data_IF_427682104808
#
_entry.id   IF_427682104808
#
_cell.length_a   1.000
_cell.length_b   1.000
_cell.length_c   1.000
_cell.angle_alpha   90.00
_cell.angle_beta   90.00
_cell.angle_gamma   90.00
#
_symmetry.space_group_name_H-M   'P 1'
#
loop_
_entity.id
_entity.type
_entity.pdbx_description
1 polymer ?
#
# COMPACT_ATOMS: atom_id res chain seq x y z
N UNK A 1 32.56 -17.68 -33.88
CA UNK A 1 32.76 -16.46 -33.61
C UNK A 1 31.41 -16.21 -33.72
N UNK A 2 30.28 -16.50 -34.77
CA UNK A 2 29.02 -15.77 -35.04
C UNK A 2 28.23 -16.04 -33.73
N UNK A 3 28.78 -17.50 -32.68
CA UNK A 3 27.80 -17.90 -31.92
C UNK A 3 27.98 -17.36 -30.07
N UNK A 4 29.53 -16.80 -30.58
CA UNK A 4 30.22 -16.60 -29.20
C UNK A 4 29.37 -15.00 -29.14
N UNK A 5 29.42 -14.42 -30.60
CA UNK A 5 28.67 -13.17 -30.30
C UNK A 5 27.25 -13.26 -29.87
N UNK A 6 26.08 -14.17 -30.40
CA UNK A 6 24.87 -14.60 -30.08
C UNK A 6 24.87 -14.62 -28.61
N UNK A 7 25.41 -15.45 -27.68
CA UNK A 7 25.61 -16.26 -26.47
C UNK A 7 26.15 -14.81 -25.71
N UNK A 8 26.58 -13.59 -25.45
CA UNK A 8 26.93 -12.71 -25.11
C UNK A 8 25.42 -11.52 -25.26
N UNK A 9 25.35 -11.47 -26.35
CA UNK A 9 24.08 -11.09 -26.60
C UNK A 9 23.11 -11.03 -25.34
N UNK A 10 22.81 -12.44 -25.62
CA UNK A 10 21.45 -12.99 -24.60
C UNK A 10 21.96 -12.83 -23.62
N UNK A 11 23.14 -13.40 -23.01
CA UNK A 11 23.36 -13.15 -21.53
C UNK A 11 23.45 -11.46 -20.92
N UNK A 12 24.04 -10.25 -21.88
CA UNK A 12 23.58 -9.04 -21.57
C UNK A 12 21.94 -8.84 -21.71
N UNK A 13 20.79 -9.23 -22.62
CA UNK A 13 19.88 -9.64 -22.13
C UNK A 13 19.32 -9.57 -20.80
N UNK A 14 19.60 -10.87 -20.73
CA UNK A 14 18.79 -11.48 -19.81
C UNK A 14 20.17 -10.54 -17.91
N UNK A 15 21.00 -10.03 -17.70
CA UNK A 15 21.55 -9.29 -16.89
C UNK A 15 20.48 -7.90 -16.85
N UNK A 16 20.23 -7.49 -17.84
CA UNK A 16 19.40 -6.16 -18.29
C UNK A 16 18.19 -6.37 -17.97
N UNK A 17 17.21 -7.72 -18.15
CA UNK A 17 16.15 -7.56 -18.00
C UNK A 17 16.46 -8.28 -16.12
N UNK A 18 17.11 -8.78 -15.88
CA UNK A 18 16.93 -8.80 -14.08
C UNK A 18 17.43 -7.57 -13.35
N UNK A 19 17.99 -6.68 -14.03
CA UNK A 19 18.42 -5.34 -13.08
C UNK A 19 16.97 -4.37 -13.52
N UNK A 20 16.09 -4.63 -14.73
CA UNK A 20 14.65 -3.71 -14.88
C UNK A 20 13.71 -4.59 -13.69
N UNK A 21 13.50 -5.60 -13.74
CA UNK A 21 12.81 -6.29 -12.92
C UNK A 21 12.91 -6.15 -11.41
N UNK A 22 14.15 -6.32 -11.19
CA UNK A 22 14.70 -5.55 -9.77
C UNK A 22 14.43 -4.07 -9.24
N UNK A 23 14.63 -3.70 -10.34
CA UNK A 23 14.55 -1.97 -9.96
C UNK A 23 12.68 -2.02 -10.12
N UNK A 24 12.44 -2.44 -10.84
CA UNK A 24 10.98 -2.39 -10.62
C UNK A 24 10.09 -2.84 -9.62
N UNK A 25 10.38 -3.81 -8.90
CA UNK A 25 9.89 -4.37 -7.35
C UNK A 25 10.74 -3.13 -6.52
N UNK A 26 11.97 -2.85 -6.36
CA UNK A 26 12.73 -1.51 -5.58
C UNK A 26 11.72 -0.03 -6.17
N UNK A 27 10.98 0.61 -6.85
CA UNK A 27 9.91 1.19 -7.34
C UNK A 27 8.64 0.70 -6.77
N UNK A 28 7.92 0.13 -6.61
CA UNK A 28 7.08 -0.48 -6.12
C UNK A 28 7.05 -0.81 -4.79
N UNK A 29 8.07 -1.82 -4.07
CA UNK A 29 8.55 -2.03 -2.84
C UNK A 29 8.47 0.04 -2.10
N UNK A 30 9.11 0.62 -2.35
CA UNK A 30 9.76 1.78 -1.70
C UNK A 30 8.72 3.07 -1.87
N UNK A 31 7.93 3.14 -2.90
CA UNK A 31 6.08 3.49 -3.02
C UNK A 31 5.11 3.17 -1.68
N UNK A 32 5.16 1.73 -1.94
CA UNK A 32 3.99 1.12 -0.96
C UNK A 32 4.54 1.17 0.67
N UNK A 33 5.68 1.05 0.70
CA UNK A 33 6.25 1.12 2.00
C UNK A 33 5.90 2.05 2.73
N UNK A 34 5.68 3.06 2.08
CA UNK A 34 5.14 4.69 3.38
C UNK A 34 3.92 4.79 2.83
N UNK A 35 3.13 4.25 1.74
CA UNK A 35 1.64 4.47 1.49
C UNK A 35 1.03 4.23 2.28
N UNK A 36 1.37 2.15 2.76
CA UNK A 36 0.90 1.39 3.74
C UNK A 36 1.29 1.34 4.87
N UNK A 37 2.72 1.36 4.91
CA UNK A 37 3.45 0.91 5.87
C UNK A 37 3.75 2.02 6.54
N UNK A 38 4.83 2.30 7.93
CA UNK A 38 5.48 3.30 8.13
C UNK A 38 4.40 3.73 9.31
N UNK A 39 3.54 2.90 10.30
CA UNK A 39 3.03 3.71 10.92
C UNK A 39 3.40 3.07 12.44
N UNK A 40 4.52 1.87 12.09
CA UNK A 40 4.80 1.82 14.24
C UNK A 40 5.42 3.08 15.00
N UNK A 41 5.57 2.74 15.74
CA UNK A 41 6.48 3.72 17.09
C UNK A 41 7.61 3.60 17.20
N UNK A 42 8.13 2.38 16.69
CA UNK A 42 9.52 1.98 16.68
C UNK A 42 10.03 2.10 15.55
N UNK A 43 10.79 2.72 15.31
CA UNK A 43 11.88 2.96 14.03
C UNK A 43 12.23 1.77 13.98
N UNK A 44 13.21 0.96 14.36
CA UNK A 44 13.46 -0.24 13.69
C UNK A 44 12.12 -1.38 13.42
N UNK A 45 11.08 -1.35 14.24
CA UNK A 45 9.92 -2.19 13.39
C UNK A 45 9.83 -1.41 11.81
N UNK A 46 9.63 -0.14 11.87
CA UNK A 46 9.42 0.26 10.57
C UNK A 46 10.54 0.07 9.38
N UNK A 47 11.47 0.08 9.91
CA UNK A 47 12.94 -0.31 9.05
C UNK A 47 12.39 -1.72 8.49
N UNK A 48 12.12 -2.91 9.91
CA UNK A 48 11.93 -4.27 9.72
C UNK A 48 10.94 -4.50 8.79
N UNK A 49 9.91 -3.70 8.52
CA UNK A 49 8.49 -3.87 7.46
C UNK A 49 9.16 -3.38 6.19
N UNK A 50 10.07 -2.11 6.40
CA UNK A 50 10.28 -1.91 5.32
C UNK A 50 11.07 -3.00 4.15
N UNK A 51 11.74 -3.28 4.74
CA UNK A 51 12.85 -4.54 4.60
C UNK A 51 12.18 -6.18 4.07
N UNK A 52 11.70 -6.40 4.77
CA UNK A 52 10.94 -7.53 5.04
C UNK A 52 10.00 -8.05 4.07
N UNK A 53 8.94 -6.59 4.68
CA UNK A 53 7.55 -6.92 3.42
C UNK A 53 7.64 -6.20 2.20
N UNK A 54 8.15 -5.11 2.33
CA UNK A 54 8.03 -4.13 0.73
C UNK A 54 9.00 -4.41 0.17
N UNK A 55 10.88 -4.48 0.30
CA UNK A 55 11.82 -4.66 -0.56
C UNK A 55 12.10 -6.05 -0.66
N UNK A 56 11.17 -7.22 0.19
CA UNK A 56 11.77 -8.11 -0.13
C UNK A 56 11.77 -9.10 -1.52
N UNK A 57 10.51 -8.67 -2.52
CA UNK A 57 10.82 -8.99 -3.84
C UNK A 57 11.62 -8.66 -4.71
N UNK A 58 12.22 -7.36 -4.16
CA UNK A 58 13.48 -6.65 -4.81
C UNK A 58 14.59 -7.60 -4.23
N UNK A 59 14.39 -8.00 -3.19
CA UNK A 59 16.06 -8.36 -2.42
C UNK A 59 15.82 -9.86 -3.31
N UNK A 60 14.53 -10.76 -3.58
CA UNK A 60 14.69 -11.95 -3.59
C UNK A 60 15.16 -12.09 -5.40
N UNK A 61 14.81 -11.02 -5.89
CA UNK A 61 15.36 -10.73 -7.61
C UNK A 61 16.59 -10.32 -8.13
N UNK A 62 17.21 -9.80 -6.80
CA UNK A 62 18.44 -9.33 -6.99
C UNK A 62 19.45 -10.35 -6.28
N UNK A 63 19.43 -11.21 -5.32
CA UNK A 63 19.81 -12.32 -5.10
C UNK A 63 19.80 -13.57 -6.37
N UNK A 64 18.57 -13.97 -6.63
CA UNK A 64 18.56 -14.61 -8.22
C UNK A 64 19.26 -14.04 -9.03
N UNK A 65 19.20 -12.77 -9.48
CA UNK A 65 20.21 -12.55 -10.40
C UNK A 65 21.64 -12.40 -10.53
N UNK A 66 22.20 -12.11 -9.05
CA UNK A 66 23.81 -12.34 -8.23
C UNK A 66 24.01 -13.68 -8.88
N UNK A 67 23.00 -14.60 -8.05
CA UNK A 67 23.19 -15.89 -8.31
C UNK A 67 23.49 -16.41 -10.20
N UNK A 68 22.73 -16.04 -10.68
CA UNK A 68 22.48 -15.95 -12.10
C UNK A 68 23.87 -15.62 -12.90
N UNK A 69 24.60 -14.42 -12.33
CA UNK A 69 25.69 -13.80 -13.05
C UNK A 69 26.79 -14.73 -12.43
N UNK A 70 26.98 -15.52 -11.05
CA UNK A 70 28.05 -16.05 -10.93
C UNK A 70 27.79 -17.38 -11.66
N UNK A 71 26.72 -18.33 -11.74
CA UNK A 71 26.07 -19.07 -12.01
C UNK A 71 25.21 -19.89 -12.97
N UNK A 72 24.88 -19.33 -14.10
CA UNK A 72 23.98 -18.74 -14.69
C UNK A 72 23.30 -20.09 -14.85
N UNK A 73 23.73 -21.86 -15.03
CA UNK A 73 22.65 -22.90 -15.13
C UNK A 73 21.96 -22.72 -13.85
N UNK A 74 22.78 -22.80 -12.77
CA UNK A 74 21.97 -22.82 -11.34
C UNK A 74 20.76 -21.47 -11.26
N UNK A 75 21.04 -20.30 -11.32
CA UNK A 75 20.38 -19.65 -11.61
C UNK A 75 19.24 -19.28 -12.55
N UNK A 76 19.42 -20.36 -13.67
CA UNK A 76 18.65 -20.65 -14.27
C UNK A 76 17.53 -21.58 -14.28
N UNK A 77 18.24 -22.63 -13.32
CA UNK A 77 16.98 -23.46 -12.60
C UNK A 77 16.57 -22.99 -11.33
N UNK A 78 16.99 -21.92 -10.67
CA UNK A 78 16.23 -21.07 -9.54
C UNK A 78 14.91 -20.61 -10.47
N UNK A 79 15.24 -20.13 -11.13
CA UNK A 79 14.05 -19.24 -12.01
C UNK A 79 12.92 -19.88 -12.62
N UNK A 80 13.08 -20.95 -13.04
CA UNK A 80 11.97 -21.85 -12.78
C UNK A 80 11.34 -22.55 -11.54
N UNK A 81 12.19 -22.66 -10.89
CA UNK A 81 11.58 -23.16 -9.32
C UNK A 81 10.73 -22.02 -8.62
N UNK A 82 10.98 -20.82 -8.86
CA UNK A 82 10.77 -19.75 -8.76
C UNK A 82 8.90 -19.23 -9.48
N UNK A 83 9.16 -19.52 -10.52
CA UNK A 83 7.90 -19.59 -11.61
C UNK A 83 7.02 -20.70 -11.52
N UNK A 84 7.39 -21.71 -10.69
CA UNK A 84 6.54 -22.76 -10.42
C UNK A 84 5.87 -22.81 -9.01
N UNK A 85 7.21 -22.08 -8.11
CA UNK A 85 6.12 -22.02 -7.05
C UNK A 85 5.36 -20.40 -7.15
N UNK A 86 5.65 -19.22 -7.97
CA UNK A 86 4.60 -18.48 -7.92
C UNK A 86 3.31 -18.95 -8.43
N UNK A 87 3.27 -19.73 -9.71
CA UNK A 87 2.51 -20.32 -10.30
C UNK A 87 1.36 -20.75 -9.57
N UNK A 88 1.89 -21.92 -8.48
CA UNK A 88 0.74 -22.50 -7.27
C UNK A 88 1.13 -21.52 -5.95
N UNK A 89 1.44 -20.54 -5.65
CA UNK A 89 1.33 -19.65 -4.55
C UNK A 89 -0.31 -18.68 -5.14
N UNK A 90 -0.05 -18.21 -6.20
CA UNK A 90 -1.40 -17.19 -6.61
C UNK A 90 -2.40 -18.12 -7.18
N UNK A 91 -2.41 -19.54 -7.34
CA UNK A 91 -3.16 -20.05 -7.89
C UNK A 91 -3.56 -19.97 -9.41
N UNK A 92 -3.00 -20.30 -10.74
CA UNK A 92 -2.97 -19.60 -12.00
C UNK A 92 -4.14 -19.73 -12.76
N UNK A 93 -4.89 -20.85 -12.38
CA UNK A 93 -6.18 -21.05 -12.75
C UNK A 93 -6.72 -20.24 -12.63
N UNK A 94 -7.09 -19.51 -11.19
CA UNK A 94 -8.21 -18.45 -10.84
C UNK A 94 -7.52 -17.28 -11.04
N UNK A 95 -6.27 -16.73 -11.34
CA UNK A 95 -5.73 -15.66 -12.18
C UNK A 95 -4.62 -15.53 -12.96
N UNK A 96 -5.30 -15.42 -14.16
CA UNK A 96 -4.67 -15.41 -15.33
C UNK A 96 -3.50 -14.61 -15.43
N UNK A 97 -3.68 -13.28 -15.08
CA UNK A 97 -3.12 -12.39 -14.74
C UNK A 97 -1.29 -12.63 -14.20
N UNK A 98 -1.50 -13.73 -13.53
CA UNK A 98 0.06 -13.87 -13.10
C UNK A 98 1.12 -14.73 -14.03
N UNK A 99 0.20 -15.02 -15.68
CA UNK A 99 0.86 -15.70 -16.82
C UNK A 99 2.49 -14.03 -16.83
N UNK A 100 1.77 -12.66 -16.71
CA UNK A 100 2.51 -11.63 -16.82
C UNK A 100 3.65 -11.51 -15.97
N UNK A 101 4.01 -12.27 -14.89
CA UNK A 101 5.10 -12.61 -13.90
C UNK A 101 5.20 -14.23 -14.47
N UNK A 102 5.32 -14.51 -14.49
CA UNK A 102 5.51 -16.40 -14.69
C UNK A 102 6.60 -15.87 -16.04
N UNK A 103 5.95 -15.92 -17.23
CA UNK A 103 6.57 -15.49 -18.49
C UNK A 103 7.87 -15.34 -18.36
N UNK A 104 8.25 -13.78 -17.49
CA UNK A 104 9.60 -12.96 -17.68
C UNK A 104 10.49 -13.77 -17.24
N UNK A 105 9.90 -14.63 -15.93
CA UNK A 105 11.10 -15.61 -14.71
C UNK A 105 11.81 -16.42 -15.86
N UNK A 106 10.72 -17.81 -16.37
CA UNK A 106 10.98 -18.34 -17.69
C UNK A 106 11.91 -18.09 -18.67
N UNK A 107 10.96 -17.06 -19.02
CA UNK A 107 12.23 -16.42 -20.70
C UNK A 107 13.89 -16.07 -19.68
N UNK A 108 13.73 -15.36 -18.33
CA UNK A 108 15.21 -15.06 -17.66
C UNK A 108 15.95 -16.47 -17.44
N UNK A 109 15.26 -17.31 -17.23
CA UNK A 109 16.17 -18.68 -16.73
C UNK A 109 16.58 -19.38 -18.56
N UNK A 110 15.50 -19.29 -19.47
CA UNK A 110 16.09 -19.65 -20.58
C UNK A 110 17.54 -18.88 -21.36
N UNK A 111 17.32 -17.45 -20.83
CA UNK A 111 18.25 -16.73 -21.72
C UNK A 111 19.78 -17.00 -20.54
N UNK A 112 19.52 -17.15 -19.03
CA UNK A 112 20.62 -17.38 -18.64
C UNK A 112 21.58 -18.60 -18.81
N UNK A 113 21.03 -19.54 -19.16
CA UNK A 113 20.88 -21.09 -19.63
C UNK A 113 21.82 -21.19 -20.71
N UNK A 114 21.37 -20.15 -21.88
CA UNK A 114 22.21 -20.27 -23.17
C UNK A 114 23.37 -19.17 -23.34
N UNK A 115 23.06 -18.09 -22.43
CA UNK A 115 23.77 -16.84 -22.56
C UNK A 115 24.85 -16.63 -21.77
N UNK A 116 25.71 -15.68 -21.93
CA UNK A 116 26.79 -16.05 -21.22
C UNK A 116 27.17 -14.51 -20.58
N UNK A 117 26.89 -14.54 -19.52
CA UNK A 117 26.80 -12.98 -18.76
C UNK A 117 28.15 -12.21 -19.13
N UNK A 118 27.58 -10.68 -19.14
CA UNK A 118 28.86 -9.63 -19.20
C UNK A 118 30.10 -9.94 -17.80
N UNK A 119 31.11 -8.93 -17.87
CA UNK A 119 32.25 -8.99 -17.25
C UNK A 119 31.15 -8.37 -15.83
N UNK A 120 31.55 -10.09 -14.61
CA UNK A 120 31.00 -9.76 -13.36
C UNK A 120 30.37 -8.78 -12.74
N UNK A 121 32.01 -7.67 -12.62
CA UNK A 121 32.11 -6.56 -11.64
C UNK A 121 31.05 -5.79 -11.99
N UNK A 122 31.17 -5.11 -13.49
CA UNK A 122 29.98 -4.57 -14.46
C UNK A 122 28.72 -5.09 -14.15
N UNK A 123 28.53 -6.13 -14.37
CA UNK A 123 27.03 -6.77 -13.92
C UNK A 123 26.80 -6.67 -12.50
N UNK A 124 27.35 -6.78 -11.89
CA UNK A 124 27.02 -6.90 -10.41
C UNK A 124 27.00 -5.11 -9.69
N UNK A 125 27.87 -4.37 -10.34
CA UNK A 125 27.31 -3.13 -9.78
C UNK A 125 26.27 -2.66 -10.39
N UNK A 126 25.72 -2.83 -11.70
CA UNK A 126 24.10 -2.32 -11.88
C UNK A 126 23.21 -3.34 -11.18
N UNK A 127 23.26 -4.25 -11.14
CA UNK A 127 21.92 -5.04 -10.36
C UNK A 127 21.85 -4.96 -9.31
N UNK A 128 23.12 -4.19 -8.57
CA UNK A 128 22.73 -4.10 -7.00
C UNK A 128 22.48 -2.68 -6.57
N UNK A 129 24.09 -1.81 -7.54
CA UNK A 129 23.36 -0.37 -7.69
C UNK A 129 22.10 0.23 -8.16
N UNK A 130 21.65 -0.27 -9.35
CA UNK A 130 20.54 0.60 -10.10
C UNK A 130 19.21 0.17 -9.14
N UNK A 131 19.01 -0.98 -8.29
CA UNK A 131 17.54 -0.79 -7.47
C UNK A 131 17.72 -0.23 -6.81
N UNK A 132 19.12 -0.25 -6.04
CA UNK A 132 19.22 0.30 -4.66
C UNK A 132 18.53 2.21 -4.54
N UNK A 133 19.72 2.29 -6.08
CA UNK A 133 19.41 3.67 -6.39
C UNK A 133 17.85 3.98 -6.39
N UNK A 134 17.05 3.25 -7.30
CA UNK A 134 16.01 3.59 -7.52
C UNK A 134 15.11 4.02 -6.16
N UNK A 135 15.06 2.88 -5.18
CA UNK A 135 14.38 2.46 -4.10
C UNK A 135 14.80 3.77 -3.21
N UNK A 136 16.07 4.53 -3.16
CA UNK A 136 16.17 5.80 -2.69
C UNK A 136 15.64 6.80 -3.25
N UNK A 137 15.91 6.82 -3.79
CA UNK A 137 15.02 8.00 -5.21
C UNK A 137 13.60 8.12 -4.79
N UNK A 138 12.94 6.51 -4.87
CA UNK A 138 11.09 6.99 -5.16
C UNK A 138 11.10 6.98 -3.76
N UNK A 139 11.70 6.41 -2.63
CA UNK A 139 11.12 6.27 -1.54
C UNK A 139 11.51 8.02 -0.73
N UNK A 140 12.56 8.17 -1.37
CA UNK A 140 12.95 9.80 -0.29
C UNK A 140 11.74 10.72 -0.11
N UNK A 141 10.95 11.08 -1.27
CA UNK A 141 9.24 12.09 -1.15
C UNK A 141 8.42 11.79 -0.18
N UNK A 142 8.08 10.03 -0.04
CA UNK A 142 7.60 9.63 0.80
C UNK A 142 7.83 9.70 1.97
N UNK A 143 9.70 9.56 2.31
CA UNK A 143 9.68 9.41 3.81
C UNK A 143 9.83 10.93 4.10
N UNK A 144 10.16 11.64 3.27
CA UNK A 144 10.16 12.82 3.67
C UNK A 144 8.52 13.75 4.27
N UNK A 145 7.79 13.07 3.68
CA UNK A 145 6.07 13.39 4.35
C UNK A 145 5.46 12.56 5.19
N UNK A 146 6.27 11.72 5.27
CA UNK A 146 6.00 10.78 6.48
C UNK A 146 6.56 11.00 8.04
N UNK A 147 8.06 11.56 7.71
CA UNK A 147 8.34 12.46 8.66
C UNK A 147 7.72 13.89 9.17
N UNK A 148 7.81 14.26 8.56
CA UNK A 148 6.83 15.38 8.92
C UNK A 148 5.24 15.32 9.00
N UNK A 149 4.69 14.61 9.36
CA UNK A 149 2.89 13.89 9.91
C UNK A 149 3.06 14.82 11.42
N UNK A 150 2.04 15.00 11.69
CA UNK A 150 1.83 15.45 12.99
C UNK A 150 1.38 14.07 13.57
N UNK A 151 2.26 13.52 14.64
CA UNK A 151 2.35 12.41 15.39
C UNK A 151 1.82 12.49 16.87
N UNK A 152 1.11 13.76 17.05
CA UNK A 152 0.31 13.80 18.64
C UNK A 152 -0.76 12.92 18.07
N UNK A 153 -1.37 12.43 19.28
CA UNK A 153 -2.92 11.74 19.40
C UNK A 153 -3.41 11.92 20.94
N UNK A 154 -4.65 11.79 20.90
CA UNK A 154 -5.44 11.48 21.79
C UNK A 154 -6.48 10.89 22.00
N UNK A 155 -6.87 9.87 22.77
CA UNK A 155 -7.82 9.03 22.93
C UNK A 155 -9.26 9.51 23.35
N UNK A 156 -9.32 10.61 23.24
CA UNK A 156 -10.57 11.75 23.60
C UNK A 156 -11.38 11.80 22.21
N UNK A 157 -12.51 12.43 22.07
CA UNK A 157 -13.21 12.57 20.92
C UNK A 157 -12.65 13.80 20.21
N UNK A 158 -12.53 14.41 19.16
CA UNK A 158 -11.69 15.15 18.41
C UNK A 158 -12.84 16.18 17.71
N UNK A 159 -13.22 17.28 18.06
CA UNK A 159 -13.99 18.58 17.06
C UNK A 159 -12.85 18.54 16.18
N UNK A 160 -13.34 18.51 15.25
CA UNK A 160 -13.36 18.96 13.69
C UNK A 160 -13.56 19.84 12.72
N UNK A 161 -13.45 21.29 12.76
CA UNK A 161 -13.83 22.09 12.27
C UNK A 161 -13.20 22.42 10.63
N UNK A 162 -14.02 22.12 9.67
CA UNK A 162 -13.26 22.12 8.34
C UNK A 162 -14.24 22.38 7.26
N UNK A 163 -13.71 23.49 6.36
CA UNK A 163 -14.96 23.55 5.21
C UNK A 163 -16.20 23.62 5.23
N UNK A 164 -16.71 24.28 6.26
CA UNK A 164 -18.10 24.68 6.87
C UNK A 164 -18.56 23.25 7.11
N UNK A 165 -18.04 22.85 7.68
CA UNK A 165 -18.34 21.43 8.93
C UNK A 165 -18.10 21.65 9.72
N UNK A 166 -18.64 21.37 11.03
CA UNK A 166 -17.92 20.56 12.63
C UNK A 166 -18.88 19.43 12.91
N UNK A 167 -17.61 18.87 13.16
CA UNK A 167 -18.16 17.03 13.45
C UNK A 167 -17.10 16.87 14.47
N UNK A 168 -17.92 16.10 15.81
CA UNK A 168 -17.37 15.73 16.84
C UNK A 168 -17.32 13.71 16.04
N UNK A 169 -15.99 13.57 15.71
CA UNK A 169 -15.05 12.21 15.66
C UNK A 169 -14.78 11.53 16.73
N UNK A 170 -14.62 10.31 16.88
CA UNK A 170 -15.00 9.15 17.96
C UNK A 170 -13.28 9.17 18.04
N UNK A 171 -13.91 8.78 19.88
CA UNK A 171 -11.93 8.82 20.76
C UNK A 171 -11.96 7.54 20.23
N UNK A 172 -10.60 7.26 19.94
CA UNK A 172 -9.80 6.16 20.44
C UNK A 172 -10.95 4.85 21.05
N UNK A 173 -11.27 3.67 20.21
CA UNK A 173 -12.41 2.38 20.82
C UNK A 173 -13.06 1.60 19.74
N UNK A 174 -13.92 1.23 19.77
CA UNK A 174 -15.00 0.85 19.32
C UNK A 174 -15.26 1.49 18.27
N UNK A 175 -15.78 2.94 18.00
CA UNK A 175 -16.12 3.88 17.09
C UNK A 175 -14.58 4.42 16.29
N UNK A 176 -13.25 4.06 16.59
CA UNK A 176 -12.35 4.48 15.56
C UNK A 176 -11.08 3.20 15.95
N UNK A 177 -11.29 2.17 15.46
CA UNK A 177 -10.75 0.97 15.84
C UNK A 177 -9.32 1.12 14.77
N UNK A 178 -8.19 0.21 15.15
CA UNK A 178 -7.16 0.01 14.05
C UNK A 178 -7.05 -1.28 13.39
N UNK A 179 -7.81 -1.97 13.61
CA UNK A 179 -8.02 -3.01 12.36
C UNK A 179 -9.52 -2.67 11.72
N UNK A 180 -9.22 -3.26 10.32
CA UNK A 180 -10.06 -3.46 9.65
C UNK A 180 -11.21 -3.98 9.87
N UNK A 181 -12.50 -3.97 8.97
CA UNK A 181 -13.50 -4.31 9.61
C UNK A 181 -14.76 -3.98 8.01
N UNK A 182 -15.65 -5.32 7.65
CA UNK A 182 -16.77 -4.90 7.04
C UNK A 182 -17.95 -4.07 6.73
N UNK A 183 -18.30 -3.26 5.81
CA UNK A 183 -19.09 -1.60 6.19
C UNK A 183 -20.70 -2.24 6.93
N UNK A 184 -21.02 -2.99 7.14
CA UNK A 184 -22.43 -3.97 7.80
C UNK A 184 -22.12 -3.56 9.42
N UNK A 185 -20.94 -4.02 10.09
CA UNK A 185 -20.85 -4.00 11.15
C UNK A 185 -20.13 -2.80 11.89
N UNK A 186 -19.69 -2.06 10.75
CA UNK A 186 -19.06 -0.73 11.12
C UNK A 186 -20.01 0.51 11.17
N UNK A 187 -21.14 0.41 10.80
CA UNK A 187 -22.85 0.65 10.54
C UNK A 187 -23.21 0.28 11.35
N UNK A 188 -23.14 -1.00 12.79
CA UNK A 188 -24.00 -1.63 13.52
C UNK A 188 -22.84 -0.88 14.92
N UNK A 189 -21.54 -0.82 15.11
CA UNK A 189 -20.84 -0.53 15.68
C UNK A 189 -21.09 0.96 15.61
N UNK A 190 -21.04 1.76 15.00
CA UNK A 190 -21.47 3.39 15.28
C UNK A 190 -22.73 3.28 15.93
N UNK A 191 -24.20 2.75 15.45
CA UNK A 191 -25.79 2.83 16.02
C UNK A 191 -25.44 2.18 17.37
N UNK A 192 -24.57 1.08 18.01
CA UNK A 192 -24.46 1.10 19.50
C UNK A 192 -23.28 1.90 20.66
N UNK A 193 -22.38 2.77 19.55
CA UNK A 193 -21.79 3.51 20.58
C UNK A 193 -22.37 4.03 21.54
N UNK A 194 -22.34 4.14 22.62
CA UNK A 194 -23.27 4.99 23.94
C UNK A 194 -22.06 6.75 23.29
N UNK A 195 -22.56 7.84 24.33
CA UNK A 195 -22.34 8.93 24.53
C UNK A 195 -21.14 9.52 24.33
N UNK A 196 -20.57 8.74 25.06
CA UNK A 196 -18.80 8.87 25.22
C UNK A 196 -18.13 8.56 24.67
N UNK A 197 -18.35 8.03 23.20
CA UNK A 197 -17.15 7.08 22.30
C UNK A 197 -16.98 6.12 22.77
N UNK A 198 -16.69 5.86 23.92
CA UNK A 198 -15.80 4.70 24.38
C UNK A 198 -16.16 2.82 24.69
N UNK A 199 -17.13 3.03 24.64
CA UNK A 199 -18.45 1.81 25.53
C UNK A 199 -19.64 1.40 24.38
N UNK A 200 -19.94 0.35 24.05
CA UNK A 200 -21.03 0.07 22.97
C UNK A 200 -22.17 -0.60 24.57
N UNK A 201 -23.39 0.24 24.03
CA UNK A 201 -24.23 -0.26 24.57
C UNK A 201 -25.25 -1.68 23.97
N UNK A 202 -26.28 -2.23 24.59
CA UNK A 202 -26.75 -3.38 24.04
C UNK A 202 -27.92 -3.08 23.04
N UNK A 203 -28.50 -1.97 23.61
CA UNK A 203 -29.61 -1.47 22.20
C UNK A 203 -28.88 0.15 21.20
N UNK A 204 -29.33 -0.25 20.39
CA UNK A 204 -29.13 1.26 19.37
C UNK A 204 -29.49 2.57 19.44
N UNK A 205 -28.22 3.49 19.64
CA UNK A 205 -28.00 4.62 20.75
C UNK A 205 -28.28 5.81 19.37
N UNK A 206 -27.60 5.51 18.25
CA UNK A 206 -28.22 6.20 16.93
C UNK A 206 -27.54 7.18 17.62
N UNK A 207 -26.72 8.00 18.25
CA UNK A 207 -25.89 8.94 18.61
C UNK A 207 -24.62 9.13 17.74
N UNK A 208 -23.86 8.30 17.29
CA UNK A 208 -23.08 8.30 16.54
C UNK A 208 -23.38 7.53 15.12
N UNK A 209 -22.46 8.00 13.91
CA UNK A 209 -22.73 7.39 12.79
C UNK A 209 -21.50 7.06 11.64
N UNK A 210 -21.32 6.47 10.48
CA UNK A 210 -20.38 6.72 9.95
C UNK A 210 -20.37 8.19 9.06
N UNK A 211 -19.54 8.94 9.02
CA UNK A 211 -19.74 10.06 7.88
C UNK A 211 -20.32 9.61 6.76
N UNK A 212 -20.67 10.77 5.71
CA UNK A 212 -21.05 10.68 4.40
C UNK A 212 -19.55 11.16 3.97
N UNK A 213 -19.64 10.66 2.59
CA UNK A 213 -18.30 11.50 1.88
C UNK A 213 -17.83 12.57 1.76
N UNK A 214 -18.97 13.32 1.76
CA UNK A 214 -18.77 14.98 2.03
C UNK A 214 -18.55 15.71 2.91
N UNK A 215 -18.97 14.58 4.04
CA UNK A 215 -18.15 14.93 5.54
C UNK A 215 -16.92 14.78 5.56
N UNK A 216 -16.60 13.90 5.12
CA UNK A 216 -15.03 12.97 5.42
C UNK A 216 -14.02 13.87 4.36
N UNK A 217 -14.65 14.36 2.92
CA UNK A 217 -13.89 14.85 2.36
C UNK A 217 -13.77 15.96 2.95
N UNK A 218 -14.37 17.15 3.25
CA UNK A 218 -14.83 18.34 4.00
C UNK A 218 -13.68 18.59 5.24
N UNK A 219 -13.53 17.42 6.01
CA UNK A 219 -12.60 16.63 7.22
C UNK A 219 -11.14 17.13 7.11
N UNK A 220 -11.08 16.34 5.86
CA UNK A 220 -9.71 16.67 5.69
C UNK A 220 -8.27 17.64 5.53
N UNK A 221 -7.10 17.20 6.20
CA UNK A 221 -6.11 18.26 6.40
C UNK A 221 -4.80 17.46 6.34
N UNK A 222 -4.11 18.37 5.72
CA UNK A 222 -2.68 18.12 5.71
C UNK A 222 -1.80 19.36 6.82
N UNK A 223 -0.92 18.98 7.94
CA UNK A 223 -0.40 19.59 8.42
C UNK A 223 -1.50 20.22 10.05
N UNK A 224 -2.87 20.02 9.78
CA UNK A 224 -3.31 20.41 10.95
C UNK A 224 -4.39 21.48 10.34
N UNK A 225 -3.54 22.08 9.05
CA UNK A 225 -4.70 22.53 8.16
C UNK A 225 -5.77 21.97 7.57
N UNK A 226 -6.96 22.43 7.19
CA UNK A 226 -7.67 22.09 6.22
C UNK A 226 -7.47 21.88 5.19
N UNK A 227 -7.72 21.01 4.36
CA UNK A 227 -7.17 20.63 2.83
C UNK A 227 -8.71 21.09 1.88
N UNK A 228 -9.20 21.69 2.53
CA UNK A 228 -10.67 22.34 1.35
C UNK A 228 -11.15 21.10 0.53
N UNK A 229 -11.16 20.23 0.80
CA UNK A 229 -12.38 19.31 0.26
C UNK A 229 -13.26 19.21 -0.03
N UNK A 230 -13.53 19.35 -1.18
CA UNK A 230 -14.72 19.15 -2.19
C UNK A 230 -15.05 18.29 -2.92
N UNK A 231 -16.70 17.25 -2.23
CA UNK A 231 -17.20 16.09 -2.55
C UNK A 231 -18.06 16.63 -4.28
N UNK A 232 -17.61 15.91 -5.25
CA UNK A 232 -18.19 16.11 -6.81
C UNK A 232 -19.47 14.75 -6.95
N UNK A 233 -20.49 14.76 -6.44
CA UNK A 233 -21.20 13.28 -6.52
C UNK A 233 -21.76 12.76 -7.99
N UNK A 234 -21.49 13.71 -8.38
CA UNK A 234 -21.82 13.46 -9.98
C UNK A 234 -20.69 12.54 -10.69
N UNK A 235 -19.47 13.01 -10.45
CA UNK A 235 -18.35 12.32 -11.03
C UNK A 235 -17.79 11.23 -10.19
N UNK A 236 -18.56 11.40 -8.89
CA UNK A 236 -17.95 10.40 -7.59
C UNK A 236 -16.06 10.55 -7.70
N UNK A 237 -15.76 12.76 -7.35
CA UNK A 237 -14.59 12.47 -7.43
C UNK A 237 -14.38 13.54 -6.29
N UNK A 238 -13.11 13.40 -5.46
CA UNK A 238 -12.64 14.28 -4.64
C UNK A 238 -11.84 15.42 -5.12
N UNK A 239 -11.79 17.01 -4.63
CA UNK A 239 -10.83 17.53 -5.12
C UNK A 239 -10.82 18.22 -3.87
N UNK A 240 -8.94 18.59 -4.04
CA UNK A 240 -8.60 19.20 -2.58
C UNK A 240 -7.60 20.64 -3.07
N UNK A 241 -7.27 21.64 -2.29
CA UNK A 241 -6.57 22.38 -2.67
C UNK A 241 -5.10 22.06 -1.82
N UNK A 242 -5.35 21.03 -0.81
CA UNK A 242 -3.90 20.84 -0.35
C UNK A 242 -4.34 19.40 -0.47
N UNK A 243 -3.06 17.96 -0.89
CA UNK A 243 -3.53 16.71 -0.82
C UNK A 243 -2.96 16.13 0.56
N UNK A 244 -4.23 16.03 1.25
CA UNK A 244 -4.63 15.70 2.77
C UNK A 244 -3.55 14.30 2.57
N UNK A 245 -3.06 14.04 4.11
CA UNK A 245 -2.02 12.94 4.72
C UNK A 245 -3.00 12.30 5.92
N UNK A 246 -2.24 11.01 5.81
CA UNK A 246 -2.73 10.14 7.25
C UNK A 246 -2.03 10.59 8.62
N UNK A 247 -2.60 12.01 9.51
CA UNK A 247 -2.49 12.11 10.35
C UNK A 247 -3.22 12.98 11.21
N UNK A 248 -3.02 13.02 12.32
CA UNK A 248 -3.73 13.72 13.62
C UNK A 248 -4.57 15.24 13.21
N UNK A 249 -5.87 15.39 13.25
CA UNK A 249 -6.53 14.92 14.31
C UNK A 249 -7.76 13.50 14.11
N UNK A 250 -7.27 13.46 12.48
CA UNK A 250 -8.73 12.56 12.17
C UNK A 250 -7.96 11.17 11.87
N UNK A 251 -6.77 10.83 11.31
CA UNK A 251 -6.25 9.53 11.30
C UNK A 251 -5.18 9.14 12.32
N UNK A 252 -5.01 7.94 12.96
CA UNK A 252 -3.89 7.21 13.88
C UNK A 252 -3.21 7.31 12.69
N UNK A 253 -1.55 7.46 12.66
CA UNK A 253 -0.64 7.84 11.91
C UNK A 253 0.40 6.46 11.97
N UNK A 254 -0.31 5.71 13.59
CA UNK A 254 0.41 5.20 13.99
C UNK A 254 -0.34 3.37 13.82
N UNK A 255 -1.91 3.69 13.51
CA UNK A 255 -2.86 2.37 12.72
C UNK A 255 -2.09 1.94 11.25
N UNK A 256 -2.68 0.76 10.98
CA UNK A 256 -2.06 0.21 9.66
C UNK A 256 -3.79 0.42 8.67
N UNK A 257 -4.90 1.22 9.46
CA UNK A 257 -5.86 1.50 8.72
C UNK A 257 -5.30 2.64 7.86
N UNK A 258 -5.68 2.58 6.35
CA UNK A 258 -5.36 3.39 5.55
C UNK A 258 -6.40 4.11 4.44
N UNK A 259 -7.71 2.91 5.00
CA UNK A 259 -9.11 3.36 4.27
C UNK A 259 -10.01 3.31 5.33
N UNK A 260 -11.08 4.63 5.30
CA UNK A 260 -12.47 4.38 6.29
C UNK A 260 -13.83 4.22 5.43
N UNK A 261 -14.62 3.41 5.94
CA UNK A 261 -16.07 3.30 4.97
C UNK A 261 -16.59 4.27 5.48
N UNK A 262 -17.74 4.93 4.65
CA UNK A 262 -18.41 6.24 5.09
C UNK A 262 -20.20 5.73 4.99
N UNK A 263 -20.68 6.29 5.19
CA UNK A 263 -22.69 5.84 5.31
C UNK A 263 -22.77 5.74 3.90
N UNK A 264 -21.65 7.26 3.15
CA UNK A 264 -22.47 6.54 1.74
C UNK A 264 -22.75 5.57 0.88
N UNK A 265 -23.81 5.02 0.42
CA UNK A 265 -23.79 3.84 -0.41
C UNK A 265 -23.79 4.19 -1.93
N UNK A 266 -23.13 3.24 -2.60
CA UNK A 266 -23.30 2.85 -4.49
C UNK A 266 -24.86 3.06 -4.75
N UNK A 267 -24.58 1.92 -3.98
CA UNK A 267 -25.72 1.08 -4.83
C UNK A 267 -26.23 0.04 -3.29
N UNK A 268 -26.89 -1.37 -3.48
CA UNK A 268 -27.38 -2.14 -2.44
C UNK A 268 -26.11 -2.68 -1.91
N UNK A 269 -25.05 -3.36 -3.02
CA UNK A 269 -24.42 -3.76 -2.43
C UNK A 269 -22.62 -3.31 -2.05
N UNK A 270 -22.48 -1.89 -2.36
CA UNK A 270 -21.54 -1.36 -2.80
C UNK A 270 -21.43 0.10 -1.66
N UNK A 271 -20.66 0.64 -1.07
CA UNK A 271 -20.61 1.83 0.14
C UNK A 271 -19.12 2.52 -0.59
N UNK A 272 -19.55 3.65 -0.68
CA UNK A 272 -17.52 4.65 -1.12
C UNK A 272 -16.64 4.56 0.57
N UNK A 273 -15.44 4.28 0.01
CA UNK A 273 -14.62 4.27 1.18
C UNK A 273 -13.85 5.53 0.66
N UNK A 274 -13.17 6.31 1.42
CA UNK A 274 -12.48 6.98 1.45
C UNK A 274 -10.47 6.89 2.32
N UNK A 275 -9.79 7.29 1.40
CA UNK A 275 -8.77 7.11 1.55
C UNK A 275 -7.56 8.57 2.10
N UNK A 276 -6.63 7.62 3.00
CA UNK A 276 -6.13 8.89 4.12
C UNK A 276 -5.34 10.10 3.09
N UNK A 277 -5.56 9.96 1.89
CA UNK A 277 -4.55 10.60 0.97
C UNK A 277 -5.85 11.57 0.00
N UNK A 278 -7.39 11.44 0.56
CA UNK A 278 -8.68 11.71 -0.65
C UNK A 278 -9.33 11.39 -1.44
N UNK A 279 -8.41 10.42 -2.01
CA UNK A 279 -9.33 9.27 -2.86
C UNK A 279 -10.44 8.81 -2.13
N UNK A 280 -11.30 8.51 -2.74
CA UNK A 280 -12.55 7.95 -2.56
C UNK A 280 -12.80 7.04 -3.99
N UNK A 281 -13.41 5.41 -3.38
CA UNK A 281 -13.80 4.71 -4.15
C UNK A 281 -14.75 3.80 -3.85
N UNK A 282 -15.48 3.04 -4.63
CA UNK A 282 -16.70 2.39 -4.32
C UNK A 282 -15.77 0.88 -3.94
N UNK A 283 -16.66 0.10 -3.03
CA UNK A 283 -15.80 -1.21 -2.25
C UNK A 283 -17.17 -1.73 -2.47
N UNK A 284 -16.92 -3.30 -2.41
CA UNK A 284 -18.37 -4.23 -2.30
C UNK A 284 -18.35 -4.19 -0.48
N UNK A 285 -19.88 -3.87 0.44
CA UNK A 285 -19.89 -3.86 1.37
C UNK A 285 -19.22 -5.22 2.27
N UNK A 286 -19.49 -6.24 1.79
CA UNK A 286 -18.50 -7.64 1.95
C UNK A 286 -17.38 -7.53 2.39
N UNK A 287 -16.28 -6.22 1.69
CA UNK A 287 -15.37 -6.42 2.01
C UNK A 287 -14.66 -6.55 3.32
N UNK A 288 -13.90 -7.39 3.75
CA UNK A 288 -13.06 -7.37 4.76
C UNK A 288 -11.45 -7.48 4.35
N UNK A 289 -10.84 -6.13 4.79
CA UNK A 289 -9.45 -5.95 4.58
C UNK A 289 -8.63 -5.58 6.11
N UNK A 290 -7.98 -5.88 6.48
CA UNK A 290 -7.67 -5.78 8.27
C UNK A 290 -6.64 -4.15 8.01
N UNK A 291 -7.08 -3.83 6.76
CA UNK A 291 -6.86 -2.32 6.67
C UNK A 291 -7.75 -1.17 6.36
N UNK A 292 -8.81 -2.02 6.03
CA UNK A 292 -10.07 -0.69 5.67
C UNK A 292 -10.72 -0.71 6.99
N UNK A 293 -10.52 0.05 7.91
CA UNK A 293 -11.51 0.49 9.11
C UNK A 293 -13.02 1.64 8.84
N UNK A 294 -12.93 2.14 9.74
CA UNK A 294 -13.94 3.29 10.37
C UNK A 294 -13.62 4.08 11.28
N UNK A 295 -14.32 5.17 11.25
CA UNK A 295 -14.14 6.58 12.28
C UNK A 295 -15.43 7.16 12.28
N UNK A 296 -16.26 7.02 13.48
CA UNK A 296 -17.81 7.68 13.97
C UNK A 296 -17.85 8.73 14.10
N UNK A 297 -18.65 9.57 13.46
CA UNK A 297 -18.97 10.49 13.72
C UNK A 297 -20.44 11.30 14.48
N UNK A 298 -20.38 12.30 14.92
CA UNK A 298 -21.83 13.33 15.62
C UNK A 298 -21.70 14.19 14.97
#
# INVERSE_FOLDING_TARGET
>A
MKDQNKSKRIGRIAVGFSILITSLWAFWGAGETFHEGWYYENFMMNISLTIIQYLSPMLIFMGIGITSIYWPRVGAAIHVVVAILAAWFFNIFSNTVIIFILMPLVLLGLFYWYGSPPPRKTALQWMIGLPIIVGLVVGSVPAYRVSQRIKDRSSDAQLVEGNEITLTWAPSGPGWPREGINWHEAVQICQLLDQDGKTLAAEPQNIWRLPTVDEAVRSMALHGENSRGVWNAQKAEASYEKRPDKEFPLWDSYSQVIYWWTSTEVDQKNAYIIVYDGKVWPRSKELDMGYLGFRCVK
#
